data_IF_284276486620
#
_entry.id   IF_284276486620
#
_cell.length_a   1.000
_cell.length_b   1.000
_cell.length_c   1.000
_cell.angle_alpha   90.00
_cell.angle_beta   90.00
_cell.angle_gamma   90.00
#
_symmetry.space_group_name_H-M   'P 1'
#
loop_
_entity.id
_entity.type
_entity.pdbx_description
1 polymer ?
#
# COMPACT_ATOMS: atom_id res chain seq x y z
N UNK A 1 0.83 24.06 5.73
CA UNK A 1 0.23 23.49 4.85
C UNK A 1 0.42 21.73 4.62
N UNK A 2 -0.33 20.77 4.73
CA UNK A 2 -0.05 19.65 4.48
C UNK A 2 0.55 19.44 2.98
N UNK A 3 2.14 19.03 3.32
CA UNK A 3 3.04 18.73 1.38
C UNK A 3 1.42 17.77 0.52
N UNK A 4 1.84 18.17 -0.50
CA UNK A 4 0.91 17.11 -1.81
C UNK A 4 0.93 15.72 -1.41
N UNK A 5 0.49 14.53 -1.53
CA UNK A 5 0.80 13.28 -0.86
C UNK A 5 -0.53 12.88 -1.26
N UNK A 6 -0.70 11.08 -1.99
CA UNK A 6 -1.45 10.19 -2.33
C UNK A 6 -1.89 9.77 -0.73
N UNK A 7 -1.37 9.91 0.04
CA UNK A 7 -1.99 9.21 1.35
C UNK A 7 -1.67 10.38 2.64
N UNK A 8 -2.87 10.79 3.53
CA UNK A 8 -2.88 11.34 4.16
C UNK A 8 -3.00 10.65 5.55
N UNK A 9 -1.98 10.69 6.27
CA UNK A 9 -2.28 9.95 7.78
C UNK A 9 -2.43 11.41 8.56
N UNK A 10 -3.63 11.02 9.58
CA UNK A 10 -4.38 11.48 10.08
C UNK A 10 -4.90 11.05 11.33
N UNK A 11 -5.30 11.96 12.60
CA UNK A 11 -5.90 11.37 13.73
C UNK A 11 -7.66 11.21 13.67
N UNK A 12 -7.60 10.32 14.49
CA UNK A 12 -9.49 10.21 14.45
C UNK A 12 -9.84 11.26 15.61
N UNK A 13 -11.22 11.88 14.52
CA UNK A 13 -11.87 13.11 14.97
C UNK A 13 -11.35 13.96 14.21
N UNK A 14 -9.94 13.91 13.71
CA UNK A 14 -10.07 15.08 12.94
C UNK A 14 -10.92 15.61 11.95
N UNK A 15 -10.97 17.13 11.85
CA UNK A 15 -11.88 17.74 10.37
C UNK A 15 -10.30 17.66 9.63
N UNK A 16 -10.22 17.22 8.26
CA UNK A 16 -9.21 17.02 7.53
C UNK A 16 -9.60 18.15 6.62
N UNK A 17 -8.35 19.07 6.35
CA UNK A 17 -8.27 19.51 4.99
C UNK A 17 -6.89 19.26 4.61
N UNK A 18 -7.35 19.10 2.65
CA UNK A 18 -5.64 18.54 2.23
C UNK A 18 -6.01 19.48 0.88
N UNK A 19 -4.93 19.56 0.32
CA UNK A 19 -5.00 20.08 -1.50
C UNK A 19 -5.14 19.14 -2.28
N UNK A 20 -5.88 19.31 -3.34
CA UNK A 20 -5.91 18.37 -4.22
C UNK A 20 -4.97 18.49 -5.69
N UNK A 21 -4.13 18.05 -5.05
CA UNK A 21 -2.64 17.76 -6.12
C UNK A 21 -2.48 16.25 -6.88
N UNK A 22 -2.52 16.10 -7.89
CA UNK A 22 -1.61 14.82 -8.20
C UNK A 22 -0.33 13.87 -7.68
N UNK A 23 -0.31 14.72 -6.18
CA UNK A 23 1.21 14.22 -5.52
C UNK A 23 1.47 15.23 -5.15
N UNK A 24 3.42 14.52 -4.92
CA UNK A 24 4.39 15.99 -4.33
C UNK A 24 4.32 16.75 -5.79
N UNK A 25 5.04 17.97 -5.49
CA UNK A 25 5.34 18.84 -6.84
C UNK A 25 4.63 18.67 -7.91
N UNK A 26 3.16 18.42 -8.36
CA UNK A 26 2.53 18.19 -9.57
C UNK A 26 2.04 19.27 -9.23
N UNK A 27 0.92 19.22 -10.38
CA UNK A 27 -0.40 20.00 -10.80
C UNK A 27 -1.77 19.77 -9.72
N UNK A 28 -2.37 21.12 -9.92
CA UNK A 28 -3.59 20.81 -9.43
C UNK A 28 -4.34 20.01 -9.72
N UNK A 29 -5.08 19.49 -9.12
CA UNK A 29 -6.50 18.17 -10.40
C UNK A 29 -7.70 19.29 -10.37
N UNK A 30 -8.17 19.29 -11.74
CA UNK A 30 -9.20 19.88 -11.94
C UNK A 30 -9.92 19.06 -11.40
N UNK A 31 -10.86 19.08 -11.02
CA UNK A 31 -12.78 18.55 -10.19
C UNK A 31 -13.26 19.68 -9.80
N UNK A 32 -14.94 18.98 -9.89
CA UNK A 32 -15.91 19.74 -9.37
C UNK A 32 -16.33 19.32 -8.22
N UNK A 33 -16.47 17.70 -7.84
CA UNK A 33 -17.08 17.21 -6.21
C UNK A 33 -16.40 16.27 -5.96
N UNK A 34 -15.61 15.83 -4.79
CA UNK A 34 -15.17 14.83 -4.04
C UNK A 34 -16.41 14.31 -3.47
N UNK A 35 -16.31 12.48 -3.26
CA UNK A 35 -16.99 11.72 -2.76
C UNK A 35 -16.15 10.47 -1.59
N UNK A 36 -16.18 9.76 -0.93
CA UNK A 36 -15.80 8.76 -0.28
C UNK A 36 -16.23 7.76 -1.77
N UNK A 37 -15.28 7.11 -1.59
CA UNK A 37 -15.04 5.72 -2.56
C UNK A 37 -15.47 4.24 -1.83
N UNK A 38 -14.84 4.00 -0.48
CA UNK A 38 -14.50 3.24 0.30
C UNK A 38 -14.12 3.50 1.57
N UNK A 39 -14.49 3.10 2.49
CA UNK A 39 -13.93 3.16 4.16
C UNK A 39 -14.06 1.45 4.83
N UNK A 40 -12.65 1.07 5.19
CA UNK A 40 -12.90 -0.38 5.86
C UNK A 40 -13.64 -0.50 7.57
N UNK A 41 -13.85 0.47 7.76
CA UNK A 41 -14.53 0.90 8.94
C UNK A 41 -15.78 1.64 8.56
N UNK A 42 -16.74 0.58 9.01
CA UNK A 42 -18.39 1.92 8.79
C UNK A 42 -18.69 2.71 9.63
N UNK A 43 -18.97 4.16 9.06
CA UNK A 43 -19.07 5.32 9.92
C UNK A 43 -17.96 6.09 10.03
N UNK A 44 -16.50 5.75 9.71
CA UNK A 44 -15.51 6.50 10.25
C UNK A 44 -15.55 8.14 9.29
N UNK A 45 -15.77 8.04 8.01
CA UNK A 45 -16.00 8.92 7.52
C UNK A 45 -17.70 9.64 7.81
N UNK A 46 -17.80 10.84 8.01
CA UNK A 46 -19.12 11.25 8.78
C UNK A 46 -19.67 12.13 7.60
N UNK A 47 -18.54 12.95 6.82
CA UNK A 47 -19.25 13.88 5.50
C UNK A 47 -17.68 13.85 4.81
N UNK A 48 -18.08 14.26 3.30
CA UNK A 48 -16.84 15.17 2.22
C UNK A 48 -17.62 16.00 1.73
N UNK A 49 -16.55 16.83 1.81
CA UNK A 49 -16.92 18.12 1.03
C UNK A 49 -15.50 18.55 0.02
N UNK A 50 -15.88 19.68 -0.99
CA UNK A 50 -14.62 19.92 -1.19
C UNK A 50 -15.25 21.75 -1.92
N UNK A 51 -13.65 22.35 -2.26
CA UNK A 51 -14.22 23.85 -2.57
C UNK A 51 -12.94 23.71 -4.05
N UNK A 52 -13.79 23.27 -4.73
CA UNK A 52 -12.66 23.12 -6.27
C UNK A 52 -11.87 24.30 -6.83
N UNK A 53 -12.48 25.28 -7.17
CA UNK A 53 -11.79 26.82 -6.74
C UNK A 53 -10.73 27.24 -6.30
N UNK A 54 -10.49 26.27 -4.90
CA UNK A 54 -9.57 26.70 -4.49
C UNK A 54 -8.92 25.00 -4.12
N UNK A 55 -8.88 24.28 -4.98
CA UNK A 55 -8.15 23.09 -5.02
C UNK A 55 -8.32 22.83 -3.85
N UNK A 56 -9.08 22.51 -2.98
CA UNK A 56 -9.22 21.78 -0.96
C UNK A 56 -10.41 20.67 -1.00
N UNK A 57 -10.28 19.50 -0.24
CA UNK A 57 -11.03 18.55 -0.02
C UNK A 57 -11.30 19.06 1.22
N UNK A 58 -12.02 18.53 2.23
CA UNK A 58 -11.99 18.49 3.41
C UNK A 58 -13.10 17.32 3.69
N UNK A 59 -12.28 16.10 5.44
CA UNK A 59 -13.59 15.31 5.53
C UNK A 59 -13.39 15.15 7.16
N UNK A 60 -14.54 15.05 7.57
CA UNK A 60 -15.01 15.35 8.86
C UNK A 60 -14.76 13.58 9.27
N UNK A 61 -14.62 13.13 10.30
CA UNK A 61 -14.05 11.76 10.75
C UNK A 61 -14.42 11.62 12.24
N UNK A 62 -14.95 10.08 12.55
CA UNK A 62 -15.35 10.05 13.97
C UNK A 62 -14.11 9.92 14.85
N UNK A 63 -14.46 10.64 15.75
CA UNK A 63 -13.29 10.33 17.26
C UNK A 63 -12.93 9.27 17.70
N UNK A 64 -13.78 7.98 17.67
CA UNK A 64 -13.41 7.04 17.90
C UNK A 64 -13.26 5.50 16.75
N UNK A 65 -13.25 6.14 15.44
CA UNK A 65 -12.72 5.20 14.51
C UNK A 65 -11.95 5.10 14.12
N UNK A 66 -10.61 4.48 14.12
CA UNK A 66 -9.28 4.33 13.00
C UNK A 66 -9.71 3.41 11.57
N UNK A 67 -8.67 3.23 10.94
CA UNK A 67 -9.24 2.63 9.64
C UNK A 67 -8.56 3.40 8.11
N UNK A 68 -9.12 2.54 7.17
CA UNK A 68 -8.73 3.17 5.83
C UNK A 68 -10.17 3.87 4.74
N UNK A 69 -9.76 4.79 4.64
CA UNK A 69 -10.85 5.51 3.35
C UNK A 69 -10.10 6.04 1.89
N UNK A 70 -10.99 5.73 0.88
CA UNK A 70 -10.54 6.37 -0.55
C UNK A 70 -11.52 7.34 -0.92
N UNK A 71 -11.05 8.59 -0.86
CA UNK A 71 -11.92 9.83 -1.26
C UNK A 71 -11.09 9.75 -2.80
N UNK A 72 -12.35 10.12 -3.20
CA UNK A 72 -12.19 10.25 -5.00
C UNK A 72 -12.59 11.44 -5.44
N UNK A 73 -11.74 12.09 -6.47
CA UNK A 73 -12.42 13.71 -6.83
C UNK A 73 -12.85 13.34 -8.20
N UNK A 74 -14.32 14.23 -8.59
CA UNK A 74 -14.80 14.17 -9.78
C UNK A 74 -14.85 14.99 -10.77
N UNK A 75 -14.66 14.67 -12.09
CA UNK A 75 -15.37 16.43 -12.36
C UNK A 75 -16.60 16.05 -12.85
N UNK A 76 -16.89 17.25 -14.16
CA UNK A 76 -18.18 17.85 -14.13
C UNK A 76 -19.25 16.65 -15.13
N UNK A 77 -18.56 15.66 -15.50
CA UNK A 77 -19.22 14.45 -15.59
C UNK A 77 -19.68 13.52 -15.23
N UNK A 78 -19.18 13.66 -13.75
CA UNK A 78 -19.34 12.13 -12.94
C UNK A 78 -18.00 11.67 -13.06
N UNK A 79 -17.05 11.26 -13.93
CA UNK A 79 -15.70 10.56 -14.00
C UNK A 79 -14.80 10.85 -12.88
N UNK A 80 -14.31 9.50 -12.25
CA UNK A 80 -12.97 9.96 -11.33
C UNK A 80 -11.89 10.51 -12.00
N UNK A 81 -11.09 11.67 -11.22
CA UNK A 81 -10.00 12.29 -12.11
C UNK A 81 -8.71 12.05 -11.66
N UNK A 82 -8.90 11.82 -9.66
CA UNK A 82 -7.97 11.04 -9.01
C UNK A 82 -8.55 10.90 -7.86
N UNK A 83 -7.87 10.40 -6.73
CA UNK A 83 -8.15 9.74 -5.11
C UNK A 83 -6.83 9.85 -4.59
N UNK A 84 -7.04 9.67 -3.40
CA UNK A 84 -6.27 9.98 -2.05
C UNK A 84 -6.77 8.54 -1.01
N UNK A 85 -5.82 8.00 -0.37
CA UNK A 85 -5.91 7.23 0.81
C UNK A 85 -6.14 8.29 1.97
N UNK A 86 -6.97 7.99 3.26
CA UNK A 86 -7.09 8.68 4.14
C UNK A 86 -6.71 7.83 5.34
N UNK A 87 -5.33 7.48 5.88
CA UNK A 87 -4.80 6.10 6.74
C UNK A 87 -5.46 7.11 8.45
N UNK A 88 -6.55 6.94 8.52
CA UNK A 88 -6.79 7.40 10.00
C UNK A 88 -6.05 6.59 11.44
N UNK A 89 -4.77 7.24 11.84
CA UNK A 89 -4.55 6.35 13.13
C UNK A 89 -3.38 7.45 14.13
N UNK A 90 -3.72 6.91 14.96
CA UNK A 90 -2.80 7.94 16.05
C UNK A 90 -1.61 7.55 16.05
N UNK A 91 -0.78 6.36 15.08
CA UNK A 91 0.88 6.45 14.69
C UNK A 91 1.13 7.30 14.47
N UNK A 92 2.47 7.73 14.65
CA UNK A 92 3.64 8.79 14.04
C UNK A 92 4.50 7.96 13.54
N UNK A 93 5.05 7.65 12.27
CA UNK A 93 6.13 7.04 11.88
C UNK A 93 7.19 7.74 12.50
N UNK A 94 7.71 8.95 12.37
CA UNK A 94 8.40 9.94 13.08
C UNK A 94 9.50 8.64 13.97
N UNK A 95 7.97 8.28 15.13
CA UNK A 95 8.40 7.75 16.59
C UNK A 95 8.67 6.47 16.82
N UNK A 96 7.79 5.69 15.71
CA UNK A 96 8.09 4.62 15.16
C UNK A 96 8.44 4.00 13.95
N UNK A 97 10.12 4.14 14.12
CA UNK A 97 10.93 3.72 13.00
C UNK A 97 11.73 2.61 12.75
N UNK A 98 11.90 1.76 12.12
CA UNK A 98 13.43 0.97 11.90
C UNK A 98 14.15 1.78 11.40
N UNK A 99 15.55 1.66 11.62
CA UNK A 99 16.53 2.42 10.63
C UNK A 99 17.25 0.88 10.60
N UNK A 100 18.14 1.09 9.36
CA UNK A 100 18.91 0.53 8.36
C UNK A 100 20.24 1.16 8.11
N UNK A 101 21.32 0.99 8.33
CA UNK A 101 22.63 1.23 7.15
C UNK A 101 22.99 0.52 6.93
N UNK A 102 23.93 0.47 5.67
CA UNK A 102 24.16 -0.44 5.13
C UNK A 102 25.89 0.54 4.17
N UNK A 103 26.89 0.55 3.90
CA UNK A 103 27.65 0.98 3.65
C UNK A 103 27.61 2.77 4.13
N UNK A 104 27.06 3.29 2.98
CA UNK A 104 26.75 4.98 3.02
C UNK A 104 25.55 4.91 3.00
N UNK A 105 24.54 4.42 2.72
CA UNK A 105 23.49 4.51 2.55
C UNK A 105 22.48 4.07 4.15
N UNK A 106 21.34 5.06 4.88
CA UNK A 106 20.96 4.92 5.62
C UNK A 106 19.25 4.79 5.27
N UNK A 107 18.76 4.04 5.82
CA UNK A 107 17.35 4.04 5.33
C UNK A 107 16.57 3.96 6.52
N UNK A 108 14.91 4.45 6.68
CA UNK A 108 14.52 4.72 7.65
C UNK A 108 13.09 4.48 7.44
N UNK A 109 12.92 3.29 7.64
CA UNK A 109 11.17 2.57 7.66
C UNK A 109 10.10 3.00 7.90
N UNK A 110 8.93 2.82 7.90
CA UNK A 110 7.80 2.39 8.95
C UNK A 110 8.05 1.43 9.74
N UNK A 111 7.61 1.35 10.97
CA UNK A 111 7.50 0.15 11.66
C UNK A 111 6.71 -0.93 10.98
N UNK A 112 5.19 0.03 10.40
CA UNK A 112 4.34 -1.12 9.74
C UNK A 112 4.21 -0.72 8.72
N UNK A 113 3.40 -1.80 7.86
CA UNK A 113 2.38 -1.39 6.63
C UNK A 113 1.65 -0.27 6.44
N UNK A 114 1.59 0.44 5.07
CA UNK A 114 0.86 1.42 4.63
C UNK A 114 -0.66 1.16 5.14
N UNK A 115 -1.18 1.88 5.84
CA UNK A 115 -2.64 1.44 6.28
C UNK A 115 -3.06 0.55 7.65
N UNK A 116 -2.17 0.05 8.17
CA UNK A 116 -2.28 -0.56 9.08
C UNK A 116 -2.23 0.14 10.41
N UNK A 117 -3.03 -0.29 11.27
CA UNK A 117 -3.17 0.58 12.84
C UNK A 117 -2.54 0.18 13.74
N UNK A 118 -1.68 -1.21 13.41
CA UNK A 118 -1.37 -1.51 14.77
C UNK A 118 0.15 -2.30 13.83
N UNK A 119 0.89 -2.76 14.73
CA UNK A 119 2.65 -3.66 14.57
C UNK A 119 2.39 -4.85 15.89
N UNK A 120 1.36 -4.50 16.31
CA UNK A 120 1.92 -6.05 17.18
C UNK A 120 0.95 -7.54 16.77
N UNK A 121 1.57 -8.28 16.78
CA UNK A 121 1.05 -9.60 16.15
C UNK A 121 -0.35 -10.19 16.90
N UNK A 122 -1.09 -11.03 16.03
CA UNK A 122 -2.42 -11.29 16.26
C UNK A 122 -3.25 -10.44 15.74
N UNK A 123 -3.36 -9.77 15.93
CA UNK A 123 -4.43 -8.44 15.60
C UNK A 123 -4.67 -8.25 13.79
N UNK A 124 -6.30 -8.22 13.81
CA UNK A 124 -6.26 -7.40 12.16
C UNK A 124 -5.57 -6.39 11.48
N UNK A 125 -5.63 -5.62 12.58
CA UNK A 125 -4.96 -4.05 12.82
C UNK A 125 -3.33 -4.10 12.16
N UNK A 126 -2.55 -5.17 11.98
CA UNK A 126 -1.29 -5.56 11.68
C UNK A 126 -1.31 -4.87 10.00
N UNK A 127 -2.71 -5.94 9.61
CA UNK A 127 -2.50 -6.20 8.05
C UNK A 127 -3.00 -4.44 7.64
N UNK A 128 -2.21 -3.69 6.93
CA UNK A 128 -2.36 -2.08 6.38
C UNK A 128 -3.20 -2.74 5.05
N UNK A 129 -3.40 -1.73 4.12
CA UNK A 129 -3.77 -1.97 2.47
C UNK A 129 -2.77 -2.73 1.20
N UNK A 130 -3.11 -3.51 -0.01
CA UNK A 130 -3.07 -3.58 -0.59
C UNK A 130 -3.05 -2.53 -1.76
N UNK A 131 -1.89 -2.79 -3.01
CA UNK A 131 -2.03 -1.86 -3.86
C UNK A 131 -1.01 -2.66 -4.87
N UNK A 132 -1.57 -2.50 -6.33
CA UNK A 132 -1.10 -2.84 -8.04
C UNK A 132 0.37 -2.04 -7.99
N UNK A 133 1.10 -2.61 -8.46
CA UNK A 133 2.61 -1.99 -8.11
C UNK A 133 2.90 -0.64 -9.15
N UNK A 134 3.15 0.53 -9.00
CA UNK A 134 2.97 1.63 -9.51
C UNK A 134 1.54 2.80 -9.34
N UNK A 135 0.52 1.82 -8.93
CA UNK A 135 -0.63 2.64 -8.44
C UNK A 135 -0.37 3.46 -6.85
N UNK A 136 -1.48 4.45 -6.99
CA UNK A 136 -1.26 4.98 -5.51
C UNK A 136 -2.49 4.92 -5.14
N UNK A 137 -3.59 4.01 -5.75
CA UNK A 137 -4.68 3.60 -5.29
C UNK A 137 -4.82 2.77 -4.05
N UNK A 138 -5.32 2.87 -2.93
CA UNK A 138 -5.69 1.88 -1.99
C UNK A 138 -6.49 0.56 -2.32
N UNK A 139 -6.36 -0.27 -2.39
CA UNK A 139 -7.17 -1.67 -2.37
C UNK A 139 -7.46 -2.24 -0.64
N UNK A 140 -8.37 -2.34 -0.42
CA UNK A 140 -8.97 -2.84 0.95
C UNK A 140 -7.64 -4.38 1.33
N UNK A 141 -7.04 -4.58 2.18
CA UNK A 141 -6.20 -5.90 3.15
C UNK A 141 -6.95 -7.00 3.55
N UNK A 142 -6.57 -8.01 3.62
CA UNK A 142 -7.04 -8.84 4.43
C UNK A 142 -7.31 -8.20 6.18
N UNK A 143 -8.71 -9.13 6.57
CA UNK A 143 -8.67 -9.22 8.47
C UNK A 143 -8.01 -10.37 8.62
N UNK A 144 -8.54 -10.76 10.02
CA UNK A 144 -7.53 -12.18 10.83
C UNK A 144 -7.83 -13.52 9.94
N UNK A 145 -8.97 -13.55 9.64
CA UNK A 145 -10.17 -14.72 9.40
C UNK A 145 -9.59 -15.12 7.94
N UNK A 146 -8.19 -14.73 7.31
CA UNK A 146 -8.03 -15.23 5.91
C UNK A 146 -9.18 -14.57 4.96
N UNK A 147 -9.80 -13.86 4.88
CA UNK A 147 -10.77 -12.89 3.85
C UNK A 147 -10.12 -11.38 3.98
N UNK A 148 -10.67 -10.57 2.78
CA UNK A 148 -10.20 -9.27 2.87
C UNK A 148 -11.09 -8.82 3.27
N UNK A 149 -10.90 -7.71 4.09
CA UNK A 149 -11.55 -6.80 5.20
C UNK A 149 -12.99 -6.46 4.26
N UNK A 150 -14.10 -5.89 4.58
CA UNK A 150 -15.55 -5.43 3.89
C UNK A 150 -14.68 -3.73 3.88
N UNK A 151 -16.31 -3.31 2.67
CA UNK A 151 -15.80 -1.95 2.61
C UNK A 151 -17.06 -1.76 2.42
N UNK A 152 -17.16 -0.39 2.50
CA UNK A 152 -18.52 0.60 2.90
C UNK A 152 -18.57 1.97 2.42
N UNK A 153 -19.85 2.31 1.50
CA UNK A 153 -20.03 3.38 1.33
C UNK A 153 -20.66 4.59 2.39
N UNK A 154 -20.73 5.73 2.10
CA UNK A 154 -21.07 6.75 2.90
C UNK A 154 -22.24 6.46 3.53
N UNK A 155 -23.16 5.84 3.39
CA UNK A 155 -24.27 5.24 4.03
C UNK A 155 -24.43 4.17 4.45
N UNK A 156 -23.16 3.23 4.66
CA UNK A 156 -22.61 2.09 5.24
C UNK A 156 -23.41 0.78 4.22
N UNK A 157 -23.81 0.81 2.94
CA UNK A 157 -23.80 -0.17 1.86
C UNK A 157 -22.63 -1.13 1.67
N UNK A 158 -22.10 -2.18 1.71
CA UNK A 158 -21.12 -2.67 1.43
C UNK A 158 -20.70 -2.55 -0.14
N UNK A 159 -19.35 -1.84 -0.40
CA UNK A 159 -18.61 -2.26 -1.53
C UNK A 159 -18.02 -2.98 -1.70
N UNK A 160 -18.18 -3.51 -3.07
CA UNK A 160 -17.10 -4.49 -4.17
C UNK A 160 -16.09 -4.14 -5.07
N UNK A 161 -15.03 -4.63 -4.99
CA UNK A 161 -14.21 -4.13 -5.87
C UNK A 161 -14.59 -5.05 -6.87
N UNK A 162 -13.79 -3.94 -8.38
CA UNK A 162 -14.36 -4.50 -9.56
C UNK A 162 -13.26 -5.53 -10.51
N UNK A 163 -12.88 -6.29 -11.02
CA UNK A 163 -12.15 -7.03 -11.71
C UNK A 163 -12.08 -7.10 -13.27
N UNK A 164 -11.22 -6.46 -13.39
CA UNK A 164 -10.87 -6.56 -15.47
C UNK A 164 -9.88 -6.70 -15.80
N UNK A 165 -9.26 -7.02 -17.28
CA UNK A 165 -8.53 -7.94 -17.61
C UNK A 165 -8.08 -6.32 -18.66
N UNK A 166 -6.63 -6.55 -18.27
CA UNK A 166 -5.82 -5.12 -18.76
C UNK A 166 -5.67 -5.58 -20.38
N UNK A 167 -6.10 -4.42 -21.12
CA UNK A 167 -6.23 -4.59 -22.24
C UNK A 167 -5.41 -3.84 -23.00
N UNK A 168 -5.04 -2.80 -22.41
CA UNK A 168 -4.16 -1.41 -22.81
C UNK A 168 -3.00 -1.37 -22.82
N UNK A 169 -2.28 -0.71 -23.96
CA UNK A 169 -0.64 -0.27 -23.80
C UNK A 169 -0.35 0.21 -23.03
N UNK A 170 -1.12 1.45 -22.35
CA UNK A 170 -0.95 2.45 -21.28
C UNK A 170 -2.36 2.35 -20.62
N UNK A 171 -2.45 1.69 -19.60
CA UNK A 171 -3.45 1.63 -18.98
C UNK A 171 -3.38 2.85 -17.51
N UNK A 172 -2.73 3.65 -17.74
CA UNK A 172 -2.19 4.41 -15.97
C UNK A 172 -3.72 5.29 -16.07
N UNK A 173 -4.11 5.48 -17.30
CA UNK A 173 -5.71 6.71 -17.34
C UNK A 173 -6.88 5.97 -16.50
N UNK A 174 -7.06 4.40 -16.70
CA UNK A 174 -8.16 3.65 -16.52
C UNK A 174 -7.97 3.51 -14.75
N UNK A 175 -6.71 3.11 -14.35
CA UNK A 175 -6.33 3.27 -13.35
C UNK A 175 -6.56 4.08 -12.20
N UNK A 176 -6.97 5.53 -12.61
CA UNK A 176 -6.92 7.09 -12.55
C UNK A 176 -8.27 6.79 -12.25
N UNK A 177 -9.55 6.64 -13.68
CA UNK A 177 -10.68 6.80 -13.30
C UNK A 177 -11.61 5.85 -12.55
N UNK A 178 -10.54 4.05 -12.46
CA UNK A 178 -11.47 3.19 -11.51
C UNK A 178 -10.43 2.65 -10.30
N UNK A 179 -10.33 3.46 -9.61
CA UNK A 179 -9.80 3.54 -8.09
C UNK A 179 -9.40 1.82 -7.79
N UNK A 180 -11.07 1.89 -7.75
CA UNK A 180 -11.27 0.44 -7.00
C UNK A 180 -11.37 -1.38 -8.19
N UNK A 181 -10.89 -0.89 -9.40
CA UNK A 181 -10.76 -2.00 -9.83
C UNK A 181 -9.40 -2.45 -10.26
N UNK A 182 -9.47 -3.71 -9.56
CA UNK A 182 -8.29 -4.27 -9.74
C UNK A 182 -8.16 -5.25 -11.25
N UNK A 183 -6.96 -4.48 -11.69
CA UNK A 183 -6.94 -4.92 -13.50
C UNK A 183 -6.23 -6.13 -13.21
N UNK A 184 -6.61 -7.04 -14.21
CA UNK A 184 -5.95 -8.41 -14.02
C UNK A 184 -4.55 -8.69 -15.30
N UNK A 185 -3.73 -9.24 -15.03
CA UNK A 185 -2.88 -9.58 -16.13
C UNK A 185 -3.37 -10.99 -17.05
N UNK A 186 -2.70 -11.42 -18.09
CA UNK A 186 -2.79 -12.47 -18.79
C UNK A 186 -2.15 -13.85 -17.65
N UNK A 187 -3.23 -14.60 -17.68
CA UNK A 187 -2.79 -15.41 -16.78
C UNK A 187 -1.52 -16.78 -17.41
N UNK A 188 -0.39 -16.73 -16.67
CA UNK A 188 0.52 -17.72 -17.75
C UNK A 188 1.35 -16.12 -18.47
N UNK A 189 1.14 -15.05 -18.63
CA UNK A 189 2.13 -14.19 -18.67
C UNK A 189 2.94 -13.03 -17.81
N UNK A 190 4.18 -12.50 -18.08
CA UNK A 190 4.29 -11.48 -17.65
C UNK A 190 3.79 -10.03 -17.23
N UNK A 191 2.67 -9.82 -18.08
CA UNK A 191 1.64 -9.42 -18.25
C UNK A 191 1.17 -8.68 -17.08
N UNK A 192 0.88 -7.34 -16.90
CA UNK A 192 0.12 -6.61 -15.63
C UNK A 192 -0.80 -6.33 -16.02
N UNK A 193 -1.49 -5.10 -14.78
CA UNK A 193 -2.02 -3.65 -15.16
C UNK A 193 -1.73 -2.63 -15.61
N UNK A 194 -0.30 -2.12 -16.11
CA UNK A 194 0.43 -1.09 -16.30
C UNK A 194 0.32 -1.48 -17.90
N UNK A 195 0.94 -2.63 -18.75
CA UNK A 195 0.39 -2.28 -20.02
C UNK A 195 0.33 -3.93 -20.41
N UNK A 196 -0.06 -4.40 -21.79
CA UNK A 196 0.23 -5.67 -22.85
C UNK A 196 1.32 -5.61 -23.35
N UNK A 197 2.11 -4.60 -23.33
CA UNK A 197 3.45 -4.46 -24.45
C UNK A 197 4.66 -4.02 -23.26
N UNK A 198 5.22 -5.18 -23.88
CA UNK A 198 6.84 -4.93 -23.38
C UNK A 198 7.61 -3.63 -24.03
N UNK A 199 7.30 -3.08 -24.90
CA UNK A 199 7.59 -2.06 -25.62
C UNK A 199 7.62 -0.57 -24.68
N UNK A 200 6.22 -0.71 -23.93
CA UNK A 200 5.81 0.30 -23.34
C UNK A 200 6.08 0.16 -22.07
N UNK A 201 7.02 -0.95 -21.59
CA UNK A 201 7.01 -0.52 -20.05
C UNK A 201 8.53 0.25 -20.05
N UNK A 202 9.01 1.46 -20.20
CA UNK A 202 9.76 2.25 -20.33
C UNK A 202 10.12 3.10 -19.19
N UNK A 203 11.10 3.98 -18.93
CA UNK A 203 11.51 4.57 -18.25
C UNK A 203 10.58 5.34 -16.92
N UNK A 204 9.92 5.64 -17.49
CA UNK A 204 8.80 6.48 -16.87
C UNK A 204 7.91 5.60 -16.37
N UNK A 205 7.17 4.28 -17.00
CA UNK A 205 7.01 3.42 -15.99
C UNK A 205 7.60 2.61 -14.85
N UNK A 206 8.88 2.45 -15.50
CA UNK A 206 9.29 1.98 -14.42
C UNK A 206 9.84 3.44 -13.20
N UNK A 207 9.57 4.61 -13.03
CA UNK A 207 9.82 5.35 -12.36
C UNK A 207 8.43 5.37 -11.55
N UNK A 208 7.26 4.81 -11.58
CA UNK A 208 6.01 5.63 -11.03
C UNK A 208 5.71 5.61 -9.55
N UNK A 209 6.94 4.64 -9.00
CA UNK A 209 7.41 4.98 -7.26
C UNK A 209 8.57 5.86 -6.86
N UNK A 210 9.13 5.84 -8.15
CA UNK A 210 10.13 7.14 -7.60
C UNK A 210 11.72 6.26 -7.62
N UNK A 211 12.09 5.13 -7.64
CA UNK A 211 13.14 4.80 -7.74
C UNK A 211 13.96 4.34 -8.83
N UNK A 212 13.96 5.21 -9.78
CA UNK A 212 15.03 5.45 -11.43
C UNK A 212 15.30 6.76 -10.58
N UNK A 213 14.40 7.57 -10.55
CA UNK A 213 14.83 9.11 -10.06
C UNK A 213 15.16 9.18 -8.56
N UNK A 214 15.13 8.24 -7.36
CA UNK A 214 15.48 8.68 -5.76
C UNK A 214 14.46 9.13 -5.66
N UNK A 215 13.56 9.97 -5.78
CA UNK A 215 12.60 10.80 -5.82
C UNK A 215 10.99 10.29 -5.79
N UNK A 216 10.64 10.64 -4.53
CA UNK A 216 8.60 10.66 -4.48
C UNK A 216 8.08 10.87 -5.43
N UNK A 217 7.22 10.29 -6.42
CA UNK A 217 6.66 10.55 -7.74
C UNK A 217 5.27 10.66 -7.11
N UNK A 218 4.11 11.26 -8.30
CA UNK A 218 3.07 11.27 -8.42
C UNK A 218 2.01 10.21 -8.00
N UNK A 219 2.78 9.28 -8.08
CA UNK A 219 1.92 7.67 -8.17
C UNK A 219 2.19 6.72 -6.66
N UNK A 220 3.25 7.52 -5.84
CA UNK A 220 4.00 6.87 -4.50
C UNK A 220 2.66 7.23 -3.74
N UNK A 221 1.84 5.94 -3.50
CA UNK A 221 1.00 5.88 -2.18
C UNK A 221 1.40 6.26 -1.02
N UNK A 222 2.52 6.31 -0.45
CA UNK A 222 2.91 6.75 1.08
C UNK A 222 3.03 8.10 1.18
N UNK A 223 2.92 8.43 2.76
CA UNK A 223 2.08 10.03 3.21
C UNK A 223 3.28 10.60 2.54
N UNK A 224 3.36 11.72 3.19
CA UNK A 224 4.39 13.38 2.33
C UNK A 224 5.34 12.70 3.98
N UNK A 225 6.79 13.17 3.08
CA UNK A 225 7.81 12.49 3.77
C UNK A 225 8.07 11.19 3.71
N UNK A 226 7.13 10.64 3.25
CA UNK A 226 7.65 9.18 2.94
C UNK A 226 7.38 8.61 1.44
N UNK A 227 8.42 7.60 1.10
CA UNK A 227 8.32 6.96 -0.49
C UNK A 227 8.03 5.31 -0.57
N UNK A 228 7.65 4.51 -1.05
CA UNK A 228 7.99 3.27 -1.49
C UNK A 228 9.24 3.36 -1.63
N UNK A 229 9.95 2.21 -0.96
CA UNK A 229 11.64 1.76 -0.41
C UNK A 229 11.70 0.60 -2.13
N UNK A 230 13.09 1.22 -2.59
CA UNK A 230 13.72 1.35 -3.88
C UNK A 230 14.21 -0.20 -3.32
N UNK A 231 15.03 -1.64 -4.29
CA UNK A 231 15.34 -2.64 -3.64
C UNK A 231 16.73 -2.64 -2.62
N UNK A 232 16.96 -1.77 -2.90
CA UNK A 232 18.59 -1.82 -2.01
C UNK A 232 17.91 -1.68 -0.07
N UNK A 233 16.83 -1.01 0.09
CA UNK A 233 16.29 -0.49 1.00
C UNK A 233 16.45 -2.08 1.88
N UNK A 234 15.44 -2.96 1.21
CA UNK A 234 15.25 -4.47 1.92
C UNK A 234 16.91 -5.42 2.12
N UNK A 235 17.48 -4.33 1.67
CA UNK A 235 18.65 -5.29 2.15
C UNK A 235 19.38 -5.66 3.48
N UNK A 236 18.49 -5.22 4.69
CA UNK A 236 18.15 -5.59 5.64
C UNK A 236 18.30 -7.03 6.13
N UNK A 237 17.40 -7.49 5.32
CA UNK A 237 17.19 -9.20 5.16
C UNK A 237 18.40 -9.99 5.36
N UNK A 238 19.55 -9.70 4.31
CA UNK A 238 20.74 -10.40 4.94
C UNK A 238 21.72 -9.99 5.65
N UNK A 239 21.37 -9.07 6.67
CA UNK A 239 22.22 -8.51 7.93
C UNK A 239 21.45 -8.79 9.02
N UNK A 240 19.80 -8.36 9.00
CA UNK A 240 19.23 -8.37 10.58
C UNK A 240 19.00 -10.34 10.35
N UNK A 241 18.46 -10.23 12.08
CA UNK A 241 18.27 -11.78 12.30
C UNK A 241 16.48 -11.85 12.11
N UNK A 242 15.93 -13.00 11.53
CA UNK A 242 14.57 -13.25 11.34
C UNK A 242 14.56 -13.97 12.51
N UNK A 243 13.12 -13.86 13.52
CA UNK A 243 13.14 -14.44 14.54
C UNK A 243 11.35 -14.93 14.52
N UNK A 244 11.02 -15.65 14.89
CA UNK A 244 9.77 -16.46 14.61
C UNK A 244 8.86 -15.74 15.91
N UNK A 245 7.93 -15.06 15.36
CA UNK A 245 6.43 -14.84 16.64
C UNK A 245 6.49 -15.85 17.47
N UNK A 246 6.16 -16.93 16.92
CA UNK A 246 6.04 -17.48 18.21
C UNK A 246 6.73 -19.73 18.03
N UNK A 247 6.70 -20.49 19.00
CA UNK A 247 7.56 -21.31 19.20
C UNK A 247 7.09 -22.54 18.60
N UNK A 248 5.78 -23.04 18.40
CA UNK A 248 4.35 -23.71 18.06
C UNK A 248 3.32 -23.50 17.33
N UNK A 249 3.84 -23.88 15.84
CA UNK A 249 2.43 -24.03 14.73
C UNK A 249 1.40 -24.09 14.82
N UNK A 250 1.43 -25.42 15.37
CA UNK A 250 0.11 -25.93 15.39
C UNK A 250 -1.02 -25.57 16.87
N UNK A 251 -0.20 -24.91 17.51
CA UNK A 251 -1.20 -24.49 18.53
C UNK A 251 -2.62 -23.07 17.88
N UNK A 252 -3.66 -23.33 18.51
CA UNK A 252 -4.76 -22.57 18.26
C UNK A 252 -4.80 -20.94 18.36
N UNK A 253 -4.11 -20.63 19.55
CA UNK A 253 -3.60 -19.81 19.48
C UNK A 253 -2.30 -19.26 19.09
N UNK A 254 -1.88 -19.48 18.11
CA UNK A 254 -0.75 -19.09 17.32
C UNK A 254 -1.10 -18.88 15.97
N UNK A 255 -2.45 -19.18 15.46
CA UNK A 255 -2.51 -19.13 14.18
C UNK A 255 -3.15 -17.70 13.50
N UNK A 256 -2.89 -17.12 14.43
CA UNK A 256 -3.29 -15.39 14.31
C UNK A 256 -2.24 -14.69 14.09
N UNK A 257 -1.05 -15.03 14.89
CA UNK A 257 0.53 -14.15 14.97
C UNK A 257 1.12 -14.40 13.64
N UNK A 258 0.65 -14.18 12.54
CA UNK A 258 1.25 -14.43 11.26
C UNK A 258 1.95 -13.67 10.63
N UNK A 259 3.43 -13.87 10.87
CA UNK A 259 4.68 -12.87 10.15
C UNK A 259 5.78 -13.85 10.86
N UNK A 260 7.01 -12.62 10.74
CA UNK A 260 8.21 -12.72 11.56
C UNK A 260 8.77 -11.11 11.82
N UNK A 261 9.45 -11.59 13.00
CA UNK A 261 10.35 -10.57 13.80
C UNK A 261 11.62 -10.19 12.90
N UNK A 262 11.87 -8.94 12.75
CA UNK A 262 13.41 -8.98 12.09
C UNK A 262 14.00 -7.66 13.40
N UNK A 263 15.14 -8.33 13.44
CA UNK A 263 16.59 -7.51 14.32
C UNK A 263 17.64 -7.00 13.94
N UNK A 264 17.53 -6.23 14.33
CA UNK A 264 19.56 -6.10 13.87
C UNK A 264 20.70 -6.84 14.62
N UNK A 265 20.44 -7.30 15.21
CA UNK A 265 21.20 -8.33 16.04
C UNK A 265 20.81 -9.63 16.57
N UNK A 266 20.93 -10.51 17.48
CA UNK A 266 20.42 -11.85 18.26
C UNK A 266 19.95 -11.11 19.35
N UNK A 267 21.18 -10.43 19.95
CA UNK A 267 21.16 -9.49 20.93
C UNK A 267 19.79 -8.45 21.33
N UNK A 268 19.51 -7.59 19.86
CA UNK A 268 19.05 -6.06 19.80
C UNK A 268 17.43 -6.53 20.92
N UNK A 269 17.14 -6.06 21.51
CA UNK A 269 16.18 -5.62 22.36
C UNK A 269 14.57 -5.59 21.19
N UNK A 270 15.19 -4.41 20.01
CA UNK A 270 14.36 -3.82 19.19
C UNK A 270 13.56 -5.19 18.66
N UNK A 271 12.81 -4.88 18.00
CA UNK A 271 12.72 -5.85 16.78
C UNK A 271 11.23 -5.66 15.87
N UNK A 272 10.75 -5.76 14.88
CA UNK A 272 10.13 -5.25 13.92
C UNK A 272 8.88 -6.27 12.90
N UNK A 273 8.06 -6.20 13.36
CA UNK A 273 7.31 -7.45 12.62
C UNK A 273 6.51 -7.06 11.43
N UNK A 274 6.75 -8.07 10.37
CA UNK A 274 6.27 -7.79 9.48
C UNK A 274 5.26 -9.41 9.12
N UNK A 275 4.41 -8.61 9.31
CA UNK A 275 2.60 -9.76 8.78
C UNK A 275 3.12 -10.50 7.40
N UNK A 276 2.41 -11.25 7.47
CA UNK A 276 1.77 -12.32 6.50
C UNK A 276 1.03 -12.22 5.47
N UNK A 277 0.20 -11.18 5.28
CA UNK A 277 -0.86 -10.57 4.82
C UNK A 277 -1.33 -11.47 3.54
N UNK A 278 -0.43 -12.61 2.50
CA UNK A 278 -0.94 -13.01 1.52
C UNK A 278 -1.22 -11.66 0.45
N UNK A 279 -1.86 -12.50 -0.54
CA UNK A 279 -1.48 -11.53 -1.69
C UNK A 279 -3.16 -11.63 -2.96
N UNK A 280 -3.31 -10.43 -3.50
CA UNK A 280 -4.61 -10.79 -4.74
C UNK A 280 -3.24 -10.89 -5.72
N UNK A 281 -3.24 -11.96 -5.92
CA UNK A 281 -2.83 -12.55 -7.53
C UNK A 281 -3.18 -12.11 -8.61
N UNK A 282 -2.01 -11.60 -9.69
CA UNK A 282 -3.01 -10.79 -10.76
C UNK A 282 -3.51 -10.98 -11.56
N UNK A 283 -4.04 -12.32 -11.36
CA UNK A 283 -4.83 -13.18 -12.29
C UNK A 283 -5.94 -14.26 -11.81
N UNK A 284 -6.24 -14.10 -10.06
CA UNK A 284 -6.59 -14.49 -9.60
C UNK A 284 -7.55 -14.21 -8.19
N UNK A 285 -8.13 -14.53 -7.29
CA UNK A 285 -8.54 -14.61 -5.92
C UNK A 285 -7.56 -13.78 -5.10
N UNK A 286 -7.70 -13.27 -3.70
CA UNK A 286 -7.63 -13.49 -2.37
C UNK A 286 -6.68 -14.94 -2.21
N UNK A 287 -5.15 -15.16 -1.89
CA UNK A 287 -4.41 -16.18 -1.44
C UNK A 287 -4.10 -15.46 -0.14
N UNK A 288 -4.59 -16.48 0.71
CA UNK A 288 -4.30 -15.98 2.68
C UNK A 288 -2.83 -16.28 2.16
N UNK A 289 -2.12 -15.33 2.90
CA UNK A 289 -1.20 -15.77 3.50
C UNK A 289 -0.53 -16.35 4.52
N UNK A 290 -1.88 -16.44 5.23
CA UNK A 290 -2.08 -17.34 6.29
C UNK A 290 -2.33 -18.94 6.33
N UNK A 291 -1.43 -19.89 6.86
CA UNK A 291 -2.30 -21.54 7.20
C UNK A 291 -1.30 -22.34 6.73
N UNK A 292 -0.27 -21.94 6.16
CA UNK A 292 0.80 -23.21 5.91
C UNK A 292 1.82 -22.98 7.45
N UNK A 293 2.52 -24.05 7.93
CA UNK A 293 4.02 -23.78 8.54
C UNK A 293 5.07 -23.17 8.44
N UNK A 294 4.74 -21.98 7.56
CA UNK A 294 5.44 -21.73 6.64
C UNK A 294 5.42 -20.30 5.98
N UNK A 295 4.93 -19.01 6.78
CA UNK A 295 4.37 -17.83 6.29
C UNK A 295 5.15 -17.38 5.19
N UNK A 296 4.64 -16.78 4.47
CA UNK A 296 5.33 -16.51 3.18
C UNK A 296 4.64 -14.59 3.05
N UNK A 297 5.91 -13.76 3.47
CA UNK A 297 5.14 -12.38 3.33
C UNK A 297 6.11 -11.59 2.52
N UNK A 298 5.28 -11.00 1.19
CA UNK A 298 5.76 -10.44 0.21
C UNK A 298 5.45 -8.47 0.55
N UNK A 299 6.10 -7.97 0.19
CA UNK A 299 5.79 -6.32 -0.08
C UNK A 299 6.59 -6.11 -1.21
N UNK A 300 5.87 -4.66 -2.23
CA UNK A 300 6.34 -3.78 -2.99
C UNK A 300 7.71 -3.41 -2.52
N UNK A 301 8.61 -3.48 -3.56
CA UNK A 301 9.37 -1.95 -3.64
C UNK A 301 9.44 -1.76 -4.76
N UNK A 302 9.77 -0.43 -4.77
CA UNK A 302 9.69 0.49 -6.11
C UNK A 302 10.50 0.05 -7.03
N UNK A 303 11.08 -0.80 -7.18
CA UNK A 303 12.28 -1.17 -8.24
C UNK A 303 11.64 -1.92 -9.43
N UNK A 304 11.41 -2.00 -10.46
CA UNK A 304 11.30 -2.99 -11.65
C UNK A 304 11.85 -3.44 -12.12
N UNK A 305 12.01 -4.78 -13.32
CA UNK A 305 12.56 -5.62 -13.53
C UNK A 305 12.27 -5.13 -15.08
N UNK A 306 12.59 -4.56 -15.96
CA UNK A 306 12.75 -4.46 -17.34
C UNK A 306 13.08 -5.53 -17.98
N UNK A 307 13.98 -6.31 -18.10
CA UNK A 307 14.73 -7.13 -18.55
C UNK A 307 13.60 -8.06 -18.39
N UNK A 308 13.26 -8.66 -17.39
CA UNK A 308 11.82 -9.81 -17.35
C UNK A 308 10.52 -9.04 -17.43
N UNK A 309 10.68 -7.92 -18.02
CA UNK A 309 8.84 -7.45 -17.93
C UNK A 309 8.27 -7.94 -16.39
N UNK A 310 8.64 -7.54 -15.28
CA UNK A 310 8.40 -7.80 -14.33
C UNK A 310 8.61 -6.71 -12.92
N UNK A 311 8.06 -6.28 -12.13
CA UNK A 311 8.43 -5.59 -10.84
C UNK A 311 9.16 -6.64 -9.54
N UNK A 312 9.90 -6.13 -8.51
CA UNK A 312 10.38 -6.70 -7.30
C UNK A 312 9.58 -6.52 -6.33
N UNK A 313 9.02 -7.72 -5.60
CA UNK A 313 8.38 -7.71 -4.44
C UNK A 313 9.73 -8.10 -3.60
N UNK A 314 9.43 -8.37 -2.58
CA UNK A 314 10.01 -9.34 -1.32
C UNK A 314 9.69 -10.18 -1.64
N UNK A 315 10.41 -11.40 -0.94
CA UNK A 315 9.58 -12.61 -0.38
C UNK A 315 10.48 -13.45 0.68
N UNK A 316 9.73 -13.64 1.59
CA UNK A 316 10.11 -14.08 2.82
C UNK A 316 9.20 -15.57 3.07
N UNK A 317 10.36 -16.58 3.58
CA UNK A 317 9.79 -17.69 3.28
C UNK A 317 10.63 -18.09 4.67
N UNK A 318 10.06 -19.61 4.60
CA UNK A 318 10.72 -20.86 5.91
C UNK A 318 11.54 -20.56 6.23
N UNK A 319 13.18 -20.62 5.08
CA UNK A 319 14.32 -21.06 4.61
C UNK A 319 14.91 -19.63 4.19
N UNK A 320 14.48 -18.78 4.08
CA UNK A 320 14.93 -17.97 2.85
C UNK A 320 14.23 -16.71 2.94
N UNK A 321 14.86 -15.24 2.71
CA UNK A 321 13.92 -14.24 2.45
C UNK A 321 14.98 -13.54 1.51
N UNK A 322 14.38 -12.83 0.51
CA UNK A 322 14.91 -12.67 -0.58
C UNK A 322 14.28 -10.72 -0.68
N UNK A 323 15.30 -10.14 -1.13
CA UNK A 323 14.70 -8.59 -1.43
C UNK A 323 14.30 -8.54 -2.81
N UNK A 324 14.27 -9.17 -3.77
CA UNK A 324 14.49 -9.33 -4.85
C UNK A 324 13.90 -10.40 -5.74
N UNK A 325 12.18 -10.41 -5.57
CA UNK A 325 11.79 -11.50 -6.03
C UNK A 325 10.78 -11.19 -7.33
N UNK A 326 10.99 -11.29 -8.46
CA UNK A 326 10.33 -10.67 -9.91
C UNK A 326 8.60 -11.19 -10.16
N UNK A 327 7.70 -10.23 -9.75
CA UNK A 327 6.26 -10.80 -10.42
C UNK A 327 5.87 -9.87 -10.89
N UNK A 328 4.97 -10.07 -11.65
CA UNK A 328 3.85 -8.96 -12.56
C UNK A 328 3.40 -7.92 -11.62
N UNK A 329 3.34 -6.89 -12.40
CA UNK A 329 2.52 -5.65 -11.79
C UNK A 329 1.28 -5.43 -11.40
N UNK A 330 0.29 -6.50 -11.77
CA UNK A 330 -1.02 -6.71 -11.58
C UNK A 330 -1.73 -7.26 -10.24
N UNK A 331 -0.05 -7.77 -9.60
CA UNK A 331 -0.75 -8.40 -7.79
C UNK A 331 -1.04 -7.02 -6.94
N UNK A 332 -1.78 -7.63 -5.86
CA UNK A 332 -2.27 -6.59 -5.13
C UNK A 332 -1.31 -6.94 -3.62
N UNK A 333 -0.64 -6.44 -3.34
CA UNK A 333 0.66 -6.67 -2.45
C UNK A 333 0.98 -5.16 -1.15
N UNK A 334 0.81 -5.48 -0.03
CA UNK A 334 0.96 -4.06 1.04
C UNK A 334 2.29 -3.47 0.67
N UNK A 335 2.39 -2.23 1.21
CA UNK A 335 3.52 -1.34 1.19
C UNK A 335 4.56 -1.04 2.30
N UNK A 336 5.55 -0.91 2.49
CA UNK A 336 6.05 -0.34 3.42
C UNK A 336 7.11 0.51 3.13
N UNK A 337 6.56 1.77 3.66
CA UNK A 337 6.99 3.05 3.07
C UNK A 337 8.98 3.34 3.74
N UNK A 338 9.66 4.27 2.93
CA UNK A 338 10.44 4.61 4.11
C UNK A 338 10.93 6.32 3.50
N UNK A 339 11.57 6.74 4.38
CA UNK A 339 11.76 8.45 5.24
C UNK A 339 12.39 9.01 3.37
N UNK A 340 11.69 9.61 3.25
CA UNK A 340 12.24 10.56 1.90
C UNK A 340 13.96 11.14 2.30
N UNK A 341 14.94 10.64 1.98
CA UNK A 341 16.18 11.02 1.78
C UNK A 341 16.49 12.85 1.92
#
# INVERSE_FOLDING_TARGET
MTEAANCFLVKPGALVSFPAYSGPGSEKVSFSTAELLWQDANGMVKMVDSEPENSLVYVDLNDEISGNAVIALKNSTGEIVWSYNLWVSDYDPSEHAMTYTKDADTYVFMDRYLGALSSEPGLAETNGNFYQWGRKDAFVGPGIEGSLKPMYDIEGNAVEAKREKCSAEDNIPNGIMNPLTHYEGVSASNYGWLTISKEKFNNEMLDLWGAVSGNKSQYDPCPAGWMVPPVEAWGFYSSFKAEKVYSNPDEPVNKNMIGRYWKASEESEDKYFFPAMGEVAHASSYANGIGSNWPCNKAWTGTADPANFRVYATSVSPSSASPKGGISSGYELPVRCIKVK
#
